data_IF_001244641025
#
_entry.id   IF_001244641025
#
_cell.length_a   1.000
_cell.length_b   1.000
_cell.length_c   1.000
_cell.angle_alpha   90.00
_cell.angle_beta   90.00
_cell.angle_gamma   90.00
#
_symmetry.space_group_name_H-M   'P 1'
#
loop_
_entity.id
_entity.type
_entity.pdbx_description
1 polymer ?
#
# COMPACT_ATOMS: atom_id res chain seq x y z
N UNK A 1 12.37 10.81 -15.70
CA UNK A 1 11.72 10.45 -14.43
C UNK A 1 12.61 11.16 -13.38
N UNK A 2 12.23 12.17 -12.71
CA UNK A 2 12.63 13.51 -11.54
C UNK A 2 13.03 12.49 -10.34
N UNK A 3 14.19 13.40 -9.86
CA UNK A 3 14.06 13.17 -8.49
C UNK A 3 13.45 12.65 -7.18
N UNK A 4 11.92 13.22 -7.13
CA UNK A 4 10.99 13.30 -6.70
C UNK A 4 10.66 12.47 -6.72
N UNK A 5 9.95 11.93 -8.04
CA UNK A 5 9.68 10.62 -8.76
C UNK A 5 10.58 9.22 -7.98
N UNK A 6 11.71 9.16 -7.89
CA UNK A 6 12.67 7.87 -7.91
C UNK A 6 12.44 8.12 -6.13
N UNK A 7 12.40 9.18 -5.27
CA UNK A 7 12.14 8.89 -4.04
C UNK A 7 10.84 9.07 -3.74
N UNK A 8 9.99 9.15 -4.08
CA UNK A 8 8.53 8.89 -3.61
C UNK A 8 8.65 7.25 -4.16
N UNK A 9 9.17 6.57 -5.38
CA UNK A 9 8.72 5.50 -5.56
C UNK A 9 9.95 3.96 -4.58
N UNK A 10 11.04 4.82 -4.13
CA UNK A 10 11.65 3.92 -3.11
C UNK A 10 11.03 4.11 -1.73
N UNK A 11 10.25 5.26 -1.46
CA UNK A 11 9.67 4.53 -0.56
C UNK A 11 7.93 3.98 -0.21
N UNK A 12 7.44 4.03 -1.36
CA UNK A 12 6.54 3.06 -1.50
C UNK A 12 6.96 1.32 -1.97
N UNK A 13 8.01 1.18 -2.22
CA UNK A 13 8.59 0.21 -2.38
C UNK A 13 9.31 -0.26 -0.88
N UNK A 14 9.37 0.14 0.05
CA UNK A 14 10.14 0.28 0.87
C UNK A 14 8.62 -0.05 2.17
N UNK A 15 7.88 0.67 2.40
CA UNK A 15 6.77 0.52 2.93
C UNK A 15 5.78 -0.77 2.31
N UNK A 16 5.96 -1.28 1.26
CA UNK A 16 5.47 -2.35 0.39
C UNK A 16 6.26 -3.42 0.99
N UNK A 17 7.53 -3.51 0.84
CA UNK A 17 8.28 -4.77 0.99
C UNK A 17 8.37 -4.73 2.98
N UNK A 18 8.35 -3.94 3.63
CA UNK A 18 8.71 -4.64 5.16
C UNK A 18 6.77 -4.50 5.51
N UNK A 19 5.97 -3.51 5.25
CA UNK A 19 4.45 -3.78 6.15
C UNK A 19 3.40 -4.33 5.06
N UNK A 20 3.57 -4.53 3.91
CA UNK A 20 2.63 -5.15 3.13
C UNK A 20 3.38 -6.21 2.51
N UNK A 21 4.16 -7.22 2.31
CA UNK A 21 4.49 -8.01 1.92
C UNK A 21 4.51 -9.36 3.23
N UNK A 22 3.55 -10.34 3.29
CA UNK A 22 3.12 -11.12 4.12
C UNK A 22 2.13 -10.95 4.96
N UNK A 23 1.66 -9.77 4.78
CA UNK A 23 0.90 -8.50 6.13
C UNK A 23 -0.64 -9.80 5.83
N UNK A 24 -0.71 -9.71 7.58
CA UNK A 24 -1.39 -10.54 8.22
C UNK A 24 -3.12 -10.10 8.14
N UNK A 25 -3.21 -8.73 7.96
CA UNK A 25 -3.97 -7.64 7.61
C UNK A 25 -4.95 -8.33 6.72
N UNK A 26 -4.19 -8.10 5.56
CA UNK A 26 -4.50 -8.47 4.07
C UNK A 26 -4.54 -9.47 3.79
N UNK A 27 -4.48 -10.63 4.30
CA UNK A 27 -4.21 -11.97 4.01
C UNK A 27 -5.72 -12.51 4.73
N UNK A 28 -5.86 -11.92 6.34
CA UNK A 28 -7.27 -12.17 6.39
C UNK A 28 -8.34 -11.58 6.14
N UNK A 29 -8.60 -10.25 6.13
CA UNK A 29 -9.70 -10.00 5.16
C UNK A 29 -9.72 -10.64 3.37
N UNK A 30 -8.98 -11.06 2.89
CA UNK A 30 -8.54 -11.74 1.57
C UNK A 30 -9.33 -13.01 1.88
N UNK A 31 -9.30 -14.02 2.99
CA UNK A 31 -10.09 -15.05 2.72
C UNK A 31 -11.38 -14.60 3.72
N UNK A 32 -11.49 -13.79 4.81
CA UNK A 32 -12.66 -13.59 5.10
C UNK A 32 -14.11 -13.24 3.94
N UNK A 33 -13.62 -12.17 3.49
CA UNK A 33 -14.07 -11.13 2.57
C UNK A 33 -14.00 -10.80 1.45
N UNK A 34 -13.19 -11.59 0.54
CA UNK A 34 -12.43 -11.58 -0.91
C UNK A 34 -11.17 -10.51 -1.41
N UNK A 35 -10.84 -10.75 -2.38
CA UNK A 35 -9.46 -9.70 -2.37
C UNK A 35 -10.10 -8.41 -2.89
N UNK A 36 -11.06 -8.09 -3.31
CA UNK A 36 -11.90 -6.58 -3.32
C UNK A 36 -12.14 -5.97 -1.90
N UNK A 37 -12.59 -6.38 -0.86
CA UNK A 37 -12.32 -6.09 0.45
C UNK A 37 -10.99 -5.70 0.63
N UNK A 38 -10.68 -6.92 0.51
CA UNK A 38 -8.92 -6.72 1.53
C UNK A 38 -8.05 -5.49 0.57
N UNK A 39 -8.33 -5.06 -0.48
CA UNK A 39 -7.58 -4.25 -1.09
C UNK A 39 -8.58 -2.98 -0.93
N UNK A 40 -9.54 -2.67 -0.91
CA UNK A 40 -9.95 -1.42 -0.04
C UNK A 40 -10.12 -0.86 1.23
N UNK A 41 -9.78 -1.77 2.15
CA UNK A 41 -9.43 -1.96 3.52
C UNK A 41 -8.05 -1.51 3.49
N UNK A 42 -7.11 -2.06 2.87
CA UNK A 42 -5.73 -1.35 2.79
C UNK A 42 -5.39 -0.15 1.95
N UNK A 43 -6.38 0.34 1.24
CA UNK A 43 -5.98 2.18 0.86
C UNK A 43 -6.98 2.78 1.62
N UNK A 44 -8.08 2.43 2.19
CA UNK A 44 -9.07 3.38 3.00
C UNK A 44 -8.72 3.11 4.52
N UNK A 45 -8.16 2.30 5.24
CA UNK A 45 -8.35 2.09 6.51
C UNK A 45 -7.03 1.61 7.15
N UNK A 46 -6.60 0.63 6.27
CA UNK A 46 -4.73 0.64 6.90
C UNK A 46 -3.75 1.69 6.68
N UNK A 47 -3.09 2.17 7.87
CA UNK A 47 -2.27 3.43 7.95
C UNK A 47 -1.05 3.30 6.72
N UNK A 48 -0.93 2.09 6.60
CA UNK A 48 0.47 2.48 5.41
C UNK A 48 -0.03 2.12 4.24
N UNK A 49 -1.26 1.52 3.72
CA UNK A 49 -1.97 1.29 2.76
C UNK A 49 -2.66 3.09 2.22
N UNK A 50 -2.93 3.34 3.23
CA UNK A 50 -3.19 4.95 2.67
C UNK A 50 -1.93 6.15 2.67
N UNK A 51 -0.91 5.52 3.48
CA UNK A 51 0.30 6.27 3.18
C UNK A 51 0.77 5.99 1.49
N UNK A 52 0.96 5.20 0.90
CA UNK A 52 1.16 4.20 -0.17
C UNK A 52 0.48 5.26 -0.71
N UNK A 53 -0.98 5.39 -0.76
CA UNK A 53 -2.08 6.00 -1.48
C UNK A 53 -1.81 7.42 -2.14
N UNK A 54 -1.19 7.44 -0.57
CA UNK A 54 -0.95 9.49 -0.57
C UNK A 54 0.31 9.79 -1.85
N UNK A 55 1.10 8.82 -1.83
CA UNK A 55 2.72 8.79 -2.53
C UNK A 55 2.30 8.49 -3.98
N UNK A 56 1.55 7.48 -4.30
CA UNK A 56 1.31 7.13 -5.06
C UNK A 56 0.77 8.32 -6.17
N UNK A 57 0.07 8.79 -5.41
CA UNK A 57 -0.90 10.51 -5.91
C UNK A 57 -0.13 11.50 -5.95
N UNK A 58 0.81 11.58 -5.69
CA UNK A 58 2.21 12.23 -6.33
C UNK A 58 2.67 11.99 -7.25
N UNK A 59 2.76 10.88 -7.61
CA UNK A 59 3.24 10.55 -9.02
C UNK A 59 2.19 10.87 -10.64
N UNK A 60 1.20 10.75 -10.10
CA UNK A 60 0.26 10.97 -11.43
C UNK A 60 0.02 12.54 -11.80
#
# INVERSE_FOLDING_TARGET
MNLQQKVTLKQIDTLTDHYCEGCMLKSYHRKAYGKTYAHHYCIKKCSVGIEIKQLGNILQ
#
